data_IF_938972394753
#
_entry.id   IF_938972394753
#
_cell.length_a   1.000
_cell.length_b   1.000
_cell.length_c   1.000
_cell.angle_alpha   90.00
_cell.angle_beta   90.00
_cell.angle_gamma   90.00
#
_symmetry.space_group_name_H-M   'P 1'
#
loop_
_entity.id
_entity.type
_entity.pdbx_description
1 polymer ?
#
# COMPACT_ATOMS: atom_id res chain seq x y z
N UNK A 1 54.09 44.85 -72.81
CA UNK A 1 55.30 44.77 -72.31
C UNK A 1 54.94 43.75 -70.38
N UNK A 2 54.99 42.60 -70.53
CA UNK A 2 55.09 41.51 -69.39
C UNK A 2 53.57 41.51 -68.52
N UNK A 3 53.33 40.58 -69.01
CA UNK A 3 53.11 39.37 -67.51
C UNK A 3 53.59 39.51 -66.39
N UNK A 4 52.67 39.69 -65.13
CA UNK A 4 52.26 38.31 -65.03
C UNK A 4 51.27 38.24 -63.29
N UNK A 5 50.30 36.94 -63.08
CA UNK A 5 49.85 36.08 -62.09
C UNK A 5 49.29 37.04 -61.33
N UNK A 6 48.62 36.43 -60.35
CA UNK A 6 48.04 35.30 -60.18
C UNK A 6 46.50 35.20 -59.09
N UNK A 7 45.64 34.64 -59.56
CA UNK A 7 44.52 33.97 -58.44
C UNK A 7 44.05 34.51 -57.77
N UNK A 8 42.53 33.99 -57.67
CA UNK A 8 41.50 34.36 -56.75
C UNK A 8 41.73 32.61 -55.75
N UNK A 9 40.87 33.64 -54.49
CA UNK A 9 40.06 32.63 -53.89
C UNK A 9 38.94 33.47 -53.19
N UNK A 10 37.55 33.42 -53.17
CA UNK A 10 37.00 32.72 -52.93
C UNK A 10 36.56 32.82 -51.15
N UNK A 11 35.32 33.82 -50.76
CA UNK A 11 34.96 33.86 -49.60
C UNK A 11 35.07 33.15 -48.60
N UNK A 12 35.79 32.78 -47.57
CA UNK A 12 36.16 32.14 -46.41
C UNK A 12 34.60 32.80 -45.40
N UNK A 13 33.85 31.24 -45.29
CA UNK A 13 33.31 31.03 -44.15
C UNK A 13 33.78 31.26 -42.59
N UNK A 14 33.22 32.18 -42.03
CA UNK A 14 32.92 31.99 -40.24
C UNK A 14 32.21 31.91 -39.49
N UNK A 15 32.19 31.21 -38.63
CA UNK A 15 31.50 30.81 -37.51
C UNK A 15 29.93 31.15 -37.08
N UNK A 16 29.57 30.16 -37.38
CA UNK A 16 28.53 29.80 -36.46
C UNK A 16 28.91 29.39 -35.15
N UNK A 17 28.70 30.12 -33.94
CA UNK A 17 29.36 30.15 -32.69
C UNK A 17 27.73 28.54 -32.24
N UNK A 18 29.13 27.33 -31.81
CA UNK A 18 28.35 26.46 -30.98
C UNK A 18 28.00 26.73 -29.81
N UNK A 19 26.50 26.99 -29.65
CA UNK A 19 26.58 26.59 -28.29
C UNK A 19 26.21 25.27 -28.03
N UNK A 20 27.53 24.91 -26.75
CA UNK A 20 27.57 23.58 -26.23
C UNK A 20 26.35 23.28 -25.78
N UNK A 21 25.95 22.40 -26.13
CA UNK A 21 24.84 21.82 -25.22
C UNK A 21 25.76 21.27 -23.55
N UNK A 22 24.89 21.79 -22.53
CA UNK A 22 25.24 20.99 -21.71
C UNK A 22 25.05 19.95 -21.01
N UNK A 23 25.38 18.92 -19.96
CA UNK A 23 25.05 17.51 -19.71
C UNK A 23 23.67 17.35 -20.10
N UNK A 24 23.29 16.81 -20.93
CA UNK A 24 21.92 16.28 -20.92
C UNK A 24 21.71 15.41 -19.30
N UNK A 25 20.74 16.14 -19.03
CA UNK A 25 19.98 15.20 -17.73
C UNK A 25 19.96 13.75 -18.18
N UNK A 26 19.91 13.09 -17.16
CA UNK A 26 19.23 11.49 -17.82
C UNK A 26 18.57 11.59 -18.06
N UNK A 27 17.55 10.71 -19.49
CA UNK A 27 16.24 11.11 -19.25
C UNK A 27 15.51 10.12 -18.11
N UNK A 28 14.51 10.30 -18.02
CA UNK A 28 13.65 9.88 -16.89
C UNK A 28 13.20 8.88 -17.20
N UNK A 29 13.37 7.13 -16.70
CA UNK A 29 12.88 5.67 -17.32
C UNK A 29 11.27 6.35 -17.41
N UNK A 30 11.11 5.31 -18.53
CA UNK A 30 9.63 5.18 -18.71
C UNK A 30 9.18 3.71 -18.65
N UNK A 31 8.03 3.54 -17.99
CA UNK A 31 6.96 2.27 -18.51
C UNK A 31 5.51 3.10 -18.88
N UNK A 32 5.02 1.83 -19.23
CA UNK A 32 3.14 2.43 -19.47
C UNK A 32 2.36 2.08 -18.33
N UNK A 33 2.88 1.60 -17.11
CA UNK A 33 2.35 1.54 -16.17
C UNK A 33 3.03 2.10 -14.72
N UNK A 34 2.46 3.49 -13.59
CA UNK A 34 3.00 3.41 -12.51
C UNK A 34 2.29 2.90 -11.97
N UNK A 35 2.35 2.27 -10.41
CA UNK A 35 0.94 1.87 -9.27
C UNK A 35 2.07 2.79 -8.47
N UNK A 36 1.14 3.24 -7.38
CA UNK A 36 1.62 3.81 -6.21
C UNK A 36 1.09 2.58 -4.93
N UNK A 37 1.96 2.35 -4.22
CA UNK A 37 1.41 1.93 -2.91
C UNK A 37 1.72 -0.04 -3.02
N UNK A 38 2.26 -0.72 -2.61
CA UNK A 38 2.41 -1.91 -1.89
C UNK A 38 1.40 -3.01 -1.25
N UNK A 39 0.30 -2.01 -1.15
CA UNK A 39 -0.93 -2.51 -0.55
C UNK A 39 -1.66 -4.15 -1.28
N UNK A 40 -2.72 -4.21 -0.52
CA UNK A 40 -3.44 -5.25 -1.37
C UNK A 40 -4.46 -4.65 -2.76
N UNK A 41 -4.47 -3.50 -2.64
CA UNK A 41 -4.88 -2.95 -4.17
C UNK A 41 -3.99 -2.86 -5.03
N UNK A 42 -2.60 -2.71 -4.75
CA UNK A 42 -1.78 -2.29 -5.70
C UNK A 42 -1.08 -3.77 -5.96
N UNK A 43 -0.59 -4.76 -4.83
CA UNK A 43 -0.41 -6.23 -5.53
C UNK A 43 -1.29 -7.00 -6.58
N UNK A 44 -3.07 -6.53 -6.15
CA UNK A 44 -4.29 -7.01 -6.72
C UNK A 44 -4.02 -6.03 -8.52
N UNK A 45 -3.45 -4.69 -8.40
CA UNK A 45 -3.17 -4.25 -9.85
C UNK A 45 -2.21 -4.76 -10.84
N UNK A 46 -1.19 -5.07 -9.87
CA UNK A 46 0.29 -5.49 -10.57
C UNK A 46 -0.03 -7.07 -11.25
N UNK A 47 -0.54 -7.96 -10.26
CA UNK A 47 -1.24 -9.30 -10.63
C UNK A 47 -2.13 -9.46 -11.75
N UNK A 48 -3.08 -8.35 -11.82
CA UNK A 48 -4.41 -8.13 -13.35
C UNK A 48 -3.52 -7.57 -14.35
N UNK A 49 -2.31 -6.42 -14.35
CA UNK A 49 -1.59 -6.12 -15.66
C UNK A 49 -0.51 -7.09 -16.18
N UNK A 50 -0.23 -8.20 -15.63
CA UNK A 50 0.64 -9.19 -15.40
C UNK A 50 -0.15 -10.25 -16.11
N UNK A 51 -0.82 -10.63 -15.55
CA UNK A 51 -1.89 -11.41 -16.46
C UNK A 51 -2.85 -11.00 -17.28
N UNK A 52 -3.34 -9.92 -17.55
CA UNK A 52 -4.48 -9.43 -18.68
C UNK A 52 -3.47 -8.35 -19.49
N UNK A 53 -2.42 -8.08 -19.17
CA UNK A 53 -1.38 -7.06 -20.33
C UNK A 53 -0.02 -7.68 -20.43
N UNK A 54 0.31 -8.48 -20.37
CA UNK A 54 1.88 -9.07 -20.10
C UNK A 54 2.76 -8.54 -21.57
N UNK A 55 2.33 -7.48 -22.42
CA UNK A 55 2.96 -6.55 -22.95
C UNK A 55 3.27 -5.71 -22.55
N UNK A 56 2.49 -4.81 -21.29
CA UNK A 56 2.89 -3.87 -20.74
C UNK A 56 3.91 -3.60 -19.48
N UNK A 57 4.74 -2.38 -19.34
CA UNK A 57 5.77 -2.31 -18.42
C UNK A 57 4.94 -1.75 -17.05
N UNK A 58 5.25 -2.04 -16.04
CA UNK A 58 4.96 -1.50 -14.54
C UNK A 58 5.67 -1.65 -13.69
N UNK A 59 6.07 -0.55 -13.15
CA UNK A 59 6.58 -0.89 -11.56
C UNK A 59 5.24 -0.33 -10.19
N UNK A 60 5.75 -0.23 -9.94
CA UNK A 60 5.21 -0.30 -8.19
C UNK A 60 5.87 0.22 -7.31
N UNK A 61 5.95 1.64 -6.96
CA UNK A 61 6.80 1.97 -6.10
C UNK A 61 5.70 2.11 -4.60
N UNK A 62 7.00 1.62 -3.67
CA UNK A 62 6.09 1.45 -1.92
C UNK A 62 7.27 2.83 -1.65
N UNK A 63 6.65 3.06 -0.77
CA UNK A 63 7.00 4.09 0.90
C UNK A 63 8.03 3.66 1.56
N UNK A 64 7.58 2.74 2.08
CA UNK A 64 8.72 1.33 2.95
C UNK A 64 9.10 0.31 2.66
N UNK A 65 10.02 -0.05 3.08
CA UNK A 65 10.93 -1.28 2.99
C UNK A 65 10.08 -3.03 3.11
N UNK A 66 8.77 -2.86 3.11
CA UNK A 66 7.72 -3.54 3.21
C UNK A 66 6.69 -3.47 2.50
N UNK A 67 5.82 -5.02 1.93
CA UNK A 67 4.73 -5.35 1.43
C UNK A 67 3.35 -5.19 2.37
N UNK A 68 3.07 -4.77 1.86
CA UNK A 68 1.22 -4.97 2.47
C UNK A 68 -0.14 -4.12 2.92
N UNK A 69 0.75 -2.77 2.91
CA UNK A 69 0.05 -1.66 3.15
C UNK A 69 -0.52 -1.10 4.83
N UNK A 70 -2.19 -1.16 4.86
CA UNK A 70 -2.16 -1.48 5.97
C UNK A 70 -2.02 -2.22 7.22
N UNK A 71 -1.82 -3.94 6.29
CA UNK A 71 -1.80 -4.91 7.06
C UNK A 71 -0.16 -4.96 8.12
N UNK A 72 0.89 -4.35 7.25
CA UNK A 72 2.04 -3.96 7.51
C UNK A 72 1.96 -2.76 8.91
N UNK A 73 1.08 -1.74 8.42
CA UNK A 73 1.35 -0.48 9.08
C UNK A 73 0.69 -0.86 10.73
N UNK A 74 -0.40 -1.61 10.90
CA UNK A 74 -0.78 -1.49 12.00
C UNK A 74 -0.41 -3.32 12.88
N UNK A 75 0.03 -2.77 14.04
CA UNK A 75 0.65 -4.16 14.35
C UNK A 75 -0.03 -3.89 15.73
N UNK A 76 -1.16 -3.72 16.61
CA UNK A 76 -1.45 -3.30 17.70
C UNK A 76 -2.46 -5.14 17.89
N UNK A 77 -2.57 -5.43 18.76
CA UNK A 77 -3.22 -7.13 19.44
C UNK A 77 -4.39 -6.51 18.83
N UNK A 78 -5.10 -7.76 18.09
CA UNK A 78 -6.52 -7.76 17.67
C UNK A 78 -6.88 -7.31 16.65
N UNK A 79 -5.76 -6.72 15.52
CA UNK A 79 -6.17 -5.88 14.33
C UNK A 79 -6.62 -7.40 13.51
N UNK A 80 -7.80 -7.00 12.38
CA UNK A 80 -8.24 -8.34 11.97
C UNK A 80 -9.17 -7.36 10.97
N UNK A 81 -9.34 -8.08 9.93
CA UNK A 81 -10.40 -7.38 8.51
C UNK A 81 -11.93 -7.51 9.38
N UNK A 82 -12.79 -6.37 9.12
CA UNK A 82 -14.23 -6.44 9.37
C UNK A 82 -14.89 -7.29 8.40
N UNK A 83 -14.41 -7.22 7.02
CA UNK A 83 -14.92 -8.25 5.76
C UNK A 83 -14.60 -9.21 5.89
N UNK A 84 -15.11 -10.17 5.46
CA UNK A 84 -14.58 -11.77 5.41
C UNK A 84 -14.28 -11.82 4.39
N UNK A 85 -12.87 -12.62 4.54
CA UNK A 85 -11.96 -12.98 3.27
C UNK A 85 -12.47 -13.92 1.87
N UNK A 86 -13.37 -13.66 2.21
CA UNK A 86 -13.83 -14.49 0.64
C UNK A 86 -14.92 -13.28 0.06
N UNK A 87 -14.72 -12.28 0.67
CA UNK A 87 -14.96 -10.52 -0.49
C UNK A 87 -13.90 -10.17 -0.40
N UNK A 88 -12.84 -10.27 0.79
CA UNK A 88 -12.23 -9.06 0.07
C UNK A 88 -10.52 -10.02 -0.41
N UNK A 89 -10.21 -11.16 -0.31
CA UNK A 89 -9.58 -11.62 -1.61
C UNK A 89 -9.39 -12.01 -2.72
N UNK A 90 -8.26 -12.19 -3.33
CA UNK A 90 -8.26 -11.70 -4.80
C UNK A 90 -9.29 -12.88 -5.49
N UNK A 91 -9.95 -13.02 -6.58
CA UNK A 91 -11.00 -13.76 -7.31
C UNK A 91 -9.70 -14.71 -8.01
N UNK A 92 -8.56 -14.28 -8.42
CA UNK A 92 -7.79 -15.32 -9.03
C UNK A 92 -6.75 -16.19 -7.61
N UNK A 93 -6.86 -15.32 -6.31
CA UNK A 93 -6.33 -16.55 -5.70
C UNK A 93 -7.13 -16.22 -4.56
N UNK A 94 -8.13 -17.45 -4.19
CA UNK A 94 -8.88 -17.68 -3.24
C UNK A 94 -8.14 -17.51 -1.83
N UNK A 95 -8.78 -17.37 -0.37
CA UNK A 95 -8.61 -17.50 0.71
C UNK A 95 -9.27 -18.85 1.03
N UNK A 96 -8.03 -19.48 1.47
CA UNK A 96 -7.71 -21.23 1.83
C UNK A 96 -8.05 -21.37 3.12
N UNK A 97 -7.63 -20.07 4.30
CA UNK A 97 -7.62 -20.56 5.38
C UNK A 97 -9.11 -20.27 6.38
N UNK A 98 -8.94 -21.20 7.36
CA UNK A 98 -10.45 -21.89 8.20
C UNK A 98 -11.40 -20.66 8.15
N UNK A 99 -10.51 -19.30 9.05
CA UNK A 99 -11.23 -17.90 9.52
C UNK A 99 -11.44 -17.29 8.14
N UNK A 100 -12.69 -16.62 8.42
CA UNK A 100 -13.11 -16.02 7.18
C UNK A 100 -12.82 -14.57 7.41
N UNK A 101 -12.92 -14.11 8.81
CA UNK A 101 -12.31 -12.95 9.74
C UNK A 101 -11.01 -13.12 9.93
N UNK A 102 -10.32 -13.26 9.41
CA UNK A 102 -8.91 -13.02 9.28
C UNK A 102 -7.86 -12.09 10.11
N UNK A 103 -6.65 -11.93 10.59
CA UNK A 103 -6.09 -11.48 11.71
C UNK A 103 -5.24 -10.72 10.78
N UNK A 104 -4.65 -9.51 11.32
CA UNK A 104 -3.73 -8.58 10.31
C UNK A 104 -2.44 -9.62 9.58
N UNK A 105 -2.15 -10.72 10.71
CA UNK A 105 -0.73 -11.12 10.54
C UNK A 105 -1.33 -11.76 8.86
N UNK A 106 -2.36 -12.55 9.07
CA UNK A 106 -2.96 -13.93 7.90
C UNK A 106 -3.04 -13.05 6.87
N UNK A 107 -3.26 -11.76 6.69
CA UNK A 107 -3.83 -10.68 6.43
C UNK A 107 -2.54 -10.28 5.27
N UNK A 108 -1.46 -10.27 6.30
CA UNK A 108 -0.46 -9.56 5.46
C UNK A 108 0.84 -10.72 4.92
N UNK A 109 0.41 -12.09 4.83
CA UNK A 109 0.81 -13.09 4.57
C UNK A 109 0.83 -13.47 3.39
N UNK A 110 -0.91 -13.29 3.11
CA UNK A 110 -1.60 -13.77 2.05
C UNK A 110 -1.28 -12.29 0.57
N UNK A 111 -0.97 -11.63 1.22
CA UNK A 111 -0.59 -10.11 0.35
C UNK A 111 0.96 -10.47 -0.22
N UNK A 112 1.90 -10.86 0.56
CA UNK A 112 2.93 -11.25 0.72
C UNK A 112 3.56 -12.35 -0.31
N UNK A 113 2.66 -13.11 -0.24
CA UNK A 113 2.65 -14.88 -0.83
C UNK A 113 2.06 -14.39 -2.01
N UNK A 114 1.31 -13.54 -1.96
CA UNK A 114 0.69 -13.83 -3.41
C UNK A 114 1.76 -12.45 -4.43
N UNK A 115 1.90 -11.76 -3.60
CA UNK A 115 3.13 -11.27 -4.52
C UNK A 115 4.39 -11.77 -4.97
N UNK A 116 4.45 -12.78 -4.43
CA UNK A 116 5.67 -13.85 -4.50
C UNK A 116 5.40 -14.94 -5.61
N UNK A 117 4.29 -15.15 -5.46
CA UNK A 117 3.60 -16.40 -5.60
C UNK A 117 3.59 -15.94 -7.85
N UNK A 118 3.05 -14.34 -8.33
CA UNK A 118 3.21 -13.83 -9.32
C UNK A 118 4.19 -13.37 -9.28
N UNK A 119 5.43 -13.13 -8.69
CA UNK A 119 6.17 -12.37 -9.27
C UNK A 119 6.10 -11.01 -8.76
N UNK A 120 5.59 -10.72 -8.70
CA UNK A 120 4.88 -8.88 -8.42
C UNK A 120 6.38 -8.43 -7.33
N UNK A 121 6.49 -9.09 -6.88
CA UNK A 121 7.29 -8.59 -5.53
C UNK A 121 8.86 -8.02 -6.15
N UNK A 122 9.24 -8.67 -7.68
CA UNK A 122 9.97 -8.24 -8.00
C UNK A 122 10.03 -6.99 -8.59
N UNK A 123 8.77 -6.23 -9.23
CA UNK A 123 8.21 -5.09 -9.50
C UNK A 123 8.14 -4.35 -8.41
N UNK A 124 8.49 -4.44 -7.64
CA UNK A 124 8.39 -3.31 -6.55
C UNK A 124 9.70 -2.31 -6.20
N UNK A 125 9.84 -1.14 -6.06
CA UNK A 125 10.52 -0.17 -5.39
C UNK A 125 10.16 -0.24 -4.79
N UNK A 126 10.57 -0.31 -3.61
CA UNK A 126 10.94 -0.03 -2.18
C UNK A 126 11.67 1.06 -1.78
N UNK A 127 11.22 1.57 -0.40
CA UNK A 127 11.91 2.93 0.05
C UNK A 127 11.25 4.43 -0.75
N UNK A 128 10.69 4.42 -1.80
CA UNK A 128 10.29 5.11 -2.94
C UNK A 128 8.96 5.85 -2.40
N UNK A 129 9.30 7.08 -1.98
CA UNK A 129 7.62 7.89 -2.01
C UNK A 129 7.79 8.29 -2.65
N UNK A 130 6.71 8.47 -3.61
CA UNK A 130 5.93 9.33 -4.72
C UNK A 130 5.25 10.65 -3.85
N UNK A 131 6.12 11.74 -4.30
CA UNK A 131 5.95 13.03 -3.31
C UNK A 131 5.19 13.99 -4.55
N UNK A 132 5.28 13.83 -5.66
CA UNK A 132 4.57 14.61 -7.02
C UNK A 132 4.08 14.00 -8.11
N UNK A 133 2.84 14.21 -8.46
CA UNK A 133 2.90 13.57 -10.30
C UNK A 133 1.84 14.74 -10.65
N UNK A 134 2.69 14.93 -11.79
CA UNK A 134 2.04 15.76 -13.07
C UNK A 134 1.66 15.36 -14.35
N UNK A 135 0.60 15.42 -14.75
CA UNK A 135 0.21 15.46 -16.71
C UNK A 135 0.90 16.58 -17.47
N UNK A 136 1.52 16.06 -18.42
CA UNK A 136 1.61 16.59 -19.85
C UNK A 136 0.51 16.46 -20.44
N UNK A 137 0.21 17.44 -21.38
CA UNK A 137 -1.16 17.30 -22.46
C UNK A 137 -0.32 17.20 -23.54
N UNK A 138 0.96 17.85 -23.70
CA UNK A 138 1.74 18.22 -25.20
C UNK A 138 2.58 16.41 -25.29
N UNK A 139 3.11 15.28 -23.91
CA UNK A 139 3.33 14.29 -24.16
C UNK A 139 2.41 13.42 -24.07
N UNK A 140 1.25 13.78 -23.82
CA UNK A 140 0.09 12.80 -23.14
C UNK A 140 0.68 11.61 -21.83
N UNK A 141 1.54 11.89 -21.35
CA UNK A 141 2.09 11.11 -20.38
C UNK A 141 2.27 12.27 -19.06
N UNK A 142 2.45 11.06 -17.70
CA UNK A 142 2.36 11.40 -16.54
C UNK A 142 3.99 11.44 -16.36
N UNK A 143 4.67 12.30 -15.13
CA UNK A 143 5.96 12.75 -14.46
C UNK A 143 5.64 12.57 -13.11
N UNK A 144 6.33 10.96 -12.60
CA UNK A 144 6.16 10.77 -11.26
C UNK A 144 7.41 10.88 -10.24
N UNK A 145 7.34 11.78 -9.13
CA UNK A 145 8.51 12.15 -8.62
C UNK A 145 8.56 11.75 -7.02
N UNK A 146 9.59 10.52 -7.01
CA UNK A 146 9.64 9.83 -5.72
C UNK A 146 11.11 10.42 -5.21
N UNK A 147 10.68 10.53 -3.54
CA UNK A 147 12.32 10.40 -2.94
C UNK A 147 12.63 9.05 -2.37
N UNK A 148 13.66 8.71 -2.57
CA UNK A 148 14.30 7.49 -1.86
C UNK A 148 14.38 7.84 -0.48
N UNK A 149 13.92 6.58 0.43
CA UNK A 149 14.21 6.97 1.89
C UNK A 149 15.20 6.61 2.19
N UNK A 150 16.12 5.69 1.39
CA UNK A 150 17.69 5.08 1.96
C UNK A 150 18.50 6.30 1.52
N UNK A 151 18.08 7.53 0.43
CA UNK A 151 19.56 8.13 -0.26
C UNK A 151 18.80 9.68 0.06
N UNK A 152 18.01 9.97 -0.09
CA UNK A 152 17.22 11.17 -0.01
C UNK A 152 17.51 11.53 -1.33
N UNK A 153 17.16 10.78 -2.34
CA UNK A 153 17.70 11.19 -3.95
C UNK A 153 16.11 11.40 -4.18
N UNK A 154 16.07 12.14 -5.23
CA UNK A 154 14.95 12.74 -5.82
C UNK A 154 14.90 11.69 -7.64
N UNK A 155 14.07 10.59 -7.29
CA UNK A 155 14.01 9.91 -8.96
C UNK A 155 12.57 10.35 -9.59
N UNK A 156 12.76 10.45 -10.66
CA UNK A 156 11.84 10.71 -11.88
C UNK A 156 11.54 9.93 -12.66
N UNK A 157 10.24 9.50 -12.98
CA UNK A 157 9.38 8.35 -13.88
C UNK A 157 8.72 8.73 -14.70
N UNK A 158 8.81 8.38 -16.02
CA UNK A 158 7.36 8.96 -16.84
C UNK A 158 6.53 7.65 -16.61
N UNK A 159 5.05 7.95 -17.29
CA UNK A 159 4.54 6.65 -17.45
C UNK A 159 3.26 7.06 -18.57
N UNK A 160 2.49 6.55 -19.22
CA UNK A 160 1.36 6.49 -19.42
C UNK A 160 0.23 6.77 -19.08
N UNK A 161 -0.18 5.68 -18.04
CA UNK A 161 -1.06 5.25 -16.70
C UNK A 161 -0.25 5.42 -15.25
N UNK A 162 -0.77 5.95 -14.42
CA UNK A 162 -0.75 6.08 -12.71
C UNK A 162 -1.90 5.69 -12.12
N UNK A 163 -1.79 4.39 -11.22
CA UNK A 163 -2.86 3.86 -10.74
C UNK A 163 -2.09 4.11 -9.10
N UNK A 164 -3.31 5.11 -8.59
CA UNK A 164 -3.31 5.38 -6.93
C UNK A 164 -3.74 4.20 -6.10
N UNK A 165 -2.91 3.58 -5.68
CA UNK A 165 -3.41 2.80 -4.36
C UNK A 165 -2.24 2.97 -3.28
N UNK A 166 -2.33 4.12 -2.69
CA UNK A 166 -1.63 4.79 -1.69
C UNK A 166 -2.64 4.21 -0.11
N UNK A 167 -3.54 3.77 -0.47
CA UNK A 167 -4.88 3.92 1.08
C UNK A 167 -4.83 5.06 1.11
N UNK A 168 -5.81 5.33 2.28
CA UNK A 168 -6.37 6.82 3.00
C UNK A 168 -5.45 6.81 4.29
N UNK A 169 -4.67 6.05 4.88
CA UNK A 169 -3.73 6.13 5.88
C UNK A 169 -2.55 7.05 5.63
N UNK A 170 -2.55 7.91 6.34
CA UNK A 170 -0.76 8.54 6.43
C UNK A 170 -0.06 7.94 7.36
N UNK A 171 1.46 7.05 6.27
CA UNK A 171 2.07 6.06 7.54
C UNK A 171 2.68 6.86 8.19
N UNK A 172 2.91 8.64 8.34
CA UNK A 172 3.71 8.95 9.12
C UNK A 172 3.54 9.52 10.37
N UNK A 173 1.69 9.61 10.43
CA UNK A 173 1.01 9.82 11.59
C UNK A 173 -0.26 9.61 11.63
N UNK A 174 -0.85 9.37 12.53
CA UNK A 174 -2.15 8.95 12.64
C UNK A 174 -2.79 10.43 13.56
N UNK A 175 -4.03 10.32 13.66
CA UNK A 175 -4.50 11.78 14.11
C UNK A 175 -4.32 11.29 15.49
N UNK A 176 -3.59 11.83 16.73
CA UNK A 176 -4.07 12.25 18.15
C UNK A 176 -4.27 13.39 18.43
N UNK A 177 -5.34 13.57 19.31
CA UNK A 177 -6.06 14.59 19.81
C UNK A 177 -5.20 14.82 20.88
N UNK A 178 -5.07 16.65 20.69
CA UNK A 178 -4.44 17.04 22.16
C UNK A 178 -4.85 16.79 23.28
N UNK A 179 -4.05 16.19 24.48
CA UNK A 179 -4.62 16.13 25.55
C UNK A 179 -3.83 17.00 26.82
N UNK A 180 -4.64 17.88 27.02
CA UNK A 180 -3.59 19.09 28.05
C UNK A 180 -3.58 18.41 29.45
N UNK A 181 -2.03 18.76 29.27
CA UNK A 181 -1.21 17.89 30.96
C UNK A 181 -1.26 16.25 30.48
N UNK A 182 -1.10 16.11 29.47
CA UNK A 182 -0.50 15.03 28.61
C UNK A 182 0.76 13.89 28.93
N UNK A 183 1.93 15.47 29.33
CA UNK A 183 2.70 15.46 29.58
C UNK A 183 3.36 15.23 30.70
N UNK A 184 2.24 15.47 32.06
CA UNK A 184 2.51 14.98 33.31
C UNK A 184 2.14 13.55 33.27
N UNK A 185 1.55 12.50 32.62
CA UNK A 185 1.59 11.74 32.38
C UNK A 185 2.18 10.47 32.71
N UNK A 186 2.74 10.15 33.88
CA UNK A 186 4.00 8.80 33.76
C UNK A 186 3.99 7.52 33.20
N UNK A 187 3.20 6.91 32.81
CA UNK A 187 2.59 6.19 31.76
C UNK A 187 2.87 6.26 30.44
N UNK A 188 3.09 5.27 29.70
CA UNK A 188 2.84 5.15 28.58
C UNK A 188 1.92 5.21 27.57
N UNK A 189 1.96 6.24 26.79
CA UNK A 189 0.97 6.61 25.61
C UNK A 189 1.13 6.13 24.25
N UNK A 190 0.41 5.17 24.03
CA UNK A 190 0.63 4.51 22.69
C UNK A 190 -0.91 4.58 21.40
N UNK A 191 -0.42 4.94 20.46
CA UNK A 191 -1.21 5.19 19.20
C UNK A 191 -1.26 3.71 18.50
N UNK A 192 -2.39 3.42 18.40
CA UNK A 192 -2.32 2.05 17.62
C UNK A 192 -1.82 1.74 16.81
N UNK A 193 -1.23 2.93 15.33
CA UNK A 193 -0.56 2.83 14.33
C UNK A 193 0.20 3.16 14.54
N UNK A 194 1.15 3.33 15.77
CA UNK A 194 2.87 3.12 15.76
C UNK A 194 2.97 1.92 17.03
N UNK A 195 2.35 1.38 16.94
CA UNK A 195 2.23 0.41 18.01
C UNK A 195 3.17 -0.82 17.82
N UNK A 196 4.91 -0.16 18.39
CA UNK A 196 6.05 -0.84 18.25
C UNK A 196 6.05 -2.89 18.39
N UNK A 197 7.09 -3.28 18.26
CA UNK A 197 7.00 -4.65 19.13
C UNK A 197 7.70 -4.35 20.64
N UNK A 198 7.16 -4.71 21.78
CA UNK A 198 7.75 -4.59 22.63
C UNK A 198 6.61 -3.60 24.10
N UNK A 199 5.64 -2.84 23.37
CA UNK A 199 4.84 -2.42 24.18
C UNK A 199 4.05 -2.90 25.09
N UNK A 200 4.34 -3.18 26.09
CA UNK A 200 4.08 -4.03 27.83
C UNK A 200 2.86 -3.48 28.71
N UNK A 201 2.04 -4.28 28.17
CA UNK A 201 0.75 -3.94 28.96
C UNK A 201 0.08 -4.70 30.01
N UNK A 202 0.61 -6.03 30.40
CA UNK A 202 0.24 -6.99 30.98
C UNK A 202 0.56 -6.34 32.45
N UNK A 203 -0.35 -7.00 33.08
CA UNK A 203 -0.99 -6.55 34.74
C UNK A 203 -0.73 -5.21 34.53
N UNK A 204 -0.62 -4.60 33.94
CA UNK A 204 -1.06 -2.82 33.96
C UNK A 204 -2.78 -2.27 33.64
N UNK A 205 -2.61 -1.13 34.62
CA UNK A 205 -4.52 -0.66 34.42
C UNK A 205 -3.85 0.00 33.03
N UNK A 206 -5.10 0.20 31.90
CA UNK A 206 -5.07 0.44 30.45
C UNK A 206 -6.05 1.36 30.17
N UNK A 207 -5.61 2.38 29.89
CA UNK A 207 -7.42 2.82 29.40
C UNK A 207 -7.18 3.25 27.97
N UNK A 208 -8.11 2.55 27.13
CA UNK A 208 -8.25 2.93 25.56
C UNK A 208 -8.96 4.32 25.12
N UNK A 209 -8.39 4.80 24.53
CA UNK A 209 -9.39 6.37 24.50
C UNK A 209 -9.99 5.97 23.03
N UNK A 210 -11.23 6.12 22.93
CA UNK A 210 -12.07 5.74 21.65
C UNK A 210 -12.65 5.01 21.54
N UNK A 211 -13.59 4.91 20.68
CA UNK A 211 -14.58 3.88 20.32
C UNK A 211 -14.71 3.22 18.64
N UNK A 212 -13.92 3.49 18.30
CA UNK A 212 -14.31 3.19 16.70
C UNK A 212 -13.36 1.85 16.48
N UNK A 213 -13.83 1.07 15.58
CA UNK A 213 -13.07 -0.60 14.84
C UNK A 213 -11.29 -1.02 15.58
N UNK A 214 -10.40 0.35 15.37
CA UNK A 214 -9.36 0.06 16.49
C UNK A 214 -9.74 -0.66 18.40
N UNK A 215 -10.34 0.83 18.65
CA UNK A 215 -10.49 0.70 20.16
C UNK A 215 -11.76 -0.84 20.04
N UNK A 216 -12.45 -1.12 19.19
CA UNK A 216 -13.74 -2.19 19.51
C UNK A 216 -12.91 -3.92 19.20
N UNK A 217 -11.59 -3.93 18.51
CA UNK A 217 -10.34 -4.61 18.47
C UNK A 217 -9.43 -4.94 19.59
N UNK A 218 -8.73 -3.99 19.80
CA UNK A 218 -7.43 -3.42 21.14
C UNK A 218 -8.09 -4.04 22.37
N UNK A 219 -9.17 -3.43 22.41
CA UNK A 219 -9.94 -3.36 23.95
C UNK A 219 -10.26 -5.22 24.33
N UNK A 220 -10.50 -5.68 23.85
CA UNK A 220 -11.09 -7.05 23.98
C UNK A 220 -9.93 -8.24 23.91
N UNK A 221 -8.89 -7.77 23.09
CA UNK A 221 -7.41 -8.17 22.52
C UNK A 221 -6.27 -8.24 23.66
N UNK A 222 -6.59 -6.70 24.23
CA UNK A 222 -5.83 -6.72 25.80
C UNK A 222 -6.20 -7.06 27.28
N UNK A 223 -7.39 -7.00 27.24
CA UNK A 223 -8.04 -7.30 28.49
C UNK A 223 -7.69 -8.91 29.06
N UNK A 224 -7.02 -9.83 28.47
CA UNK A 224 -6.95 -11.49 29.42
C UNK A 224 -5.50 -10.99 29.42
N UNK A 225 -4.41 -9.96 29.41
CA UNK A 225 -3.40 -9.52 29.49
C UNK A 225 -3.21 -8.60 30.68
N UNK A 226 -4.00 -7.24 30.27
CA UNK A 226 -4.26 -6.55 31.27
C UNK A 226 -4.30 -6.49 33.34
N UNK A 227 -4.38 -5.88 34.29
CA UNK A 227 -4.81 -6.02 35.50
C UNK A 227 -6.10 -5.55 34.92
N UNK A 228 -6.52 -4.24 34.46
CA UNK A 228 -7.61 -3.39 34.21
C UNK A 228 -7.63 -2.84 32.76
N UNK A 229 -9.31 -3.17 32.19
CA UNK A 229 -8.66 -2.44 30.95
C UNK A 229 -10.45 -1.09 31.04
N UNK A 230 -9.85 -0.05 31.05
CA UNK A 230 -10.92 1.11 30.75
C UNK A 230 -11.09 1.46 29.46
N UNK A 231 -12.17 1.49 29.10
CA UNK A 231 -13.09 2.03 27.06
C UNK A 231 -13.25 3.35 27.53
N UNK A 232 -12.40 4.19 27.14
CA UNK A 232 -13.23 5.65 27.62
C UNK A 232 -13.52 6.11 26.24
N UNK A 233 -14.97 6.18 25.87
CA UNK A 233 -15.82 6.69 24.85
C UNK A 233 -16.55 7.71 24.94
N UNK A 234 -16.36 8.56 23.70
CA UNK A 234 -17.05 9.88 23.42
C UNK A 234 -18.29 9.82 22.93
N UNK A 235 -18.14 8.66 21.77
CA UNK A 235 -19.63 8.20 21.08
C UNK A 235 -19.65 6.62 20.97
N UNK A 236 -20.47 6.26 21.39
CA UNK A 236 -21.21 5.33 21.35
C UNK A 236 -20.95 4.43 19.41
N UNK A 237 -20.22 3.16 19.25
CA UNK A 237 -20.31 2.59 18.57
C UNK A 237 -21.02 1.06 18.56
N UNK A 238 -22.16 1.22 17.45
CA UNK A 238 -23.29 -0.04 17.38
C UNK A 238 -22.21 -1.23 16.83
N UNK A 239 -22.21 -2.08 17.42
CA UNK A 239 -21.80 -3.29 17.57
C UNK A 239 -22.85 -4.98 17.17
N UNK A 240 -22.20 -5.08 16.17
CA UNK A 240 -22.65 -6.89 15.65
C UNK A 240 -21.70 -7.86 15.71
N UNK A 241 -22.33 -9.02 16.74
CA UNK A 241 -21.19 -9.81 16.70
C UNK A 241 -21.86 -10.81 15.98
N UNK A 242 -20.58 -11.40 14.89
CA UNK A 242 -20.13 -12.35 13.83
C UNK A 242 -19.73 -13.68 14.60
N UNK A 243 -19.88 -14.73 13.91
CA UNK A 243 -18.90 -16.26 14.15
C UNK A 243 -17.65 -15.78 13.17
N UNK A 244 -16.46 -15.93 13.33
CA UNK A 244 -15.35 -16.11 12.72
C UNK A 244 -14.99 -17.06 12.25
N UNK A 245 -16.26 -18.18 12.01
CA UNK A 245 -16.06 -19.34 11.11
C UNK A 245 -17.13 -19.58 11.12
N UNK A 246 -17.44 -20.09 9.51
CA UNK A 246 -18.71 -20.49 9.68
C UNK A 246 -18.73 -22.36 8.59
N UNK A 247 -19.46 -22.87 9.54
CA UNK A 247 -19.50 -24.14 10.03
C UNK A 247 -20.06 -24.46 8.26
N UNK A 248 -20.78 -23.36 7.80
CA UNK A 248 -21.42 -24.52 6.48
C UNK A 248 -20.21 -24.68 5.36
N UNK A 249 -18.99 -23.47 5.28
CA UNK A 249 -18.21 -23.44 4.87
C UNK A 249 -17.09 -24.16 5.10
N UNK A 250 -17.21 -24.79 6.54
CA UNK A 250 -16.03 -26.05 7.10
C UNK A 250 -16.54 -27.62 6.46
N UNK A 251 -18.01 -27.32 6.49
CA UNK A 251 -18.71 -28.72 5.71
C UNK A 251 -18.40 -28.67 4.62
N UNK A 252 -18.54 -27.66 3.62
CA UNK A 252 -18.34 -27.61 2.05
C UNK A 252 -16.67 -28.11 1.48
N UNK A 253 -15.95 -27.55 2.27
CA UNK A 253 -14.77 -27.71 2.13
C UNK A 253 -13.98 -28.84 2.18
N UNK A 254 -15.05 -29.81 2.51
CA UNK A 254 -14.20 -31.16 2.90
C UNK A 254 -15.25 -31.87 1.60
N UNK A 255 -15.57 -31.28 0.82
CA UNK A 255 -16.74 -32.39 -0.71
C UNK A 255 -16.47 -31.45 -1.60
N UNK A 256 -15.85 -30.18 -1.76
CA UNK A 256 -16.01 -29.48 -3.18
C UNK A 256 -14.41 -28.61 -3.08
N UNK A 257 -14.34 -28.45 -4.44
CA UNK A 257 -12.95 -27.77 -4.97
C UNK A 257 -13.13 -26.50 -4.44
N UNK A 258 -11.71 -25.92 -3.76
CA UNK A 258 -11.09 -24.80 -3.53
C UNK A 258 -12.44 -23.48 -3.92
N UNK A 259 -11.87 -23.87 -5.21
CA UNK A 259 -12.54 -22.18 -6.38
C UNK A 259 -14.13 -22.59 -6.04
N UNK A 260 -14.70 -23.49 -5.73
CA UNK A 260 -16.53 -23.38 -6.17
C UNK A 260 -16.58 -23.43 -4.63
N UNK A 261 -16.25 -23.49 -3.93
CA UNK A 261 -16.58 -23.07 -2.10
C UNK A 261 -16.64 -21.73 -2.03
N UNK A 262 -15.26 -21.25 -2.50
CA UNK A 262 -15.01 -20.12 -2.85
C UNK A 262 -15.91 -18.92 -3.45
N UNK A 263 -15.99 -19.48 -4.81
CA UNK A 263 -17.67 -18.64 -5.61
C UNK A 263 -18.84 -18.95 -4.41
N UNK A 264 -19.13 -20.09 -4.14
CA UNK A 264 -20.81 -20.21 -3.61
C UNK A 264 -20.55 -19.19 -2.11
N UNK A 265 -19.38 -19.18 -1.41
CA UNK A 265 -19.37 -18.40 0.13
C UNK A 265 -19.61 -17.21 -0.51
N UNK A 266 -18.59 -16.48 -1.36
CA UNK A 266 -18.62 -15.38 -1.66
C UNK A 266 -20.29 -14.84 -2.09
N UNK A 267 -20.93 -15.46 -2.80
CA UNK A 267 -22.39 -15.22 -3.18
C UNK A 267 -22.82 -15.06 -2.17
N UNK A 268 -22.54 -15.96 -1.03
CA UNK A 268 -23.50 -16.21 -0.02
C UNK A 268 -23.42 -14.66 0.91
N UNK A 269 -22.23 -14.31 1.20
CA UNK A 269 -21.91 -13.12 1.97
C UNK A 269 -22.44 -11.98 0.83
N UNK A 270 -22.32 -11.56 -0.35
CA UNK A 270 -22.28 -10.49 -0.73
C UNK A 270 -24.26 -10.01 -0.72
N UNK A 271 -25.03 -11.79 -1.08
CA UNK A 271 -26.35 -11.18 -0.88
C UNK A 271 -26.41 -11.25 0.73
N UNK A 272 -26.38 -11.82 1.47
CA UNK A 272 -26.44 -11.40 3.08
C UNK A 272 -26.07 -9.53 3.00
N UNK A 273 -25.32 -9.23 2.97
CA UNK A 273 -24.86 -7.91 2.49
C UNK A 273 -25.94 -7.04 2.05
N UNK A 274 -26.06 -7.63 0.88
CA UNK A 274 -27.24 -6.83 0.05
C UNK A 274 -28.60 -6.44 0.85
N UNK A 275 -28.92 -7.76 1.45
CA UNK A 275 -30.96 -7.54 1.73
C UNK A 275 -30.33 -7.29 3.84
N UNK A 276 -30.09 -7.31 4.32
CA UNK A 276 -29.46 -6.90 5.73
C UNK A 276 -29.46 -5.56 5.77
#
# INVERSE_FOLDING_TARGET
MRSSGQRRPVLASEAAQGRGRGPREPQPEHVDVVIVGAGLSGVGAGCHLQMRRPEKSFVILEARDSIGGTWDLFRYPGVRSDSDMYTLSYSFRPWSEPSSIADGSSILRYVRETAREYGIDRKIRFRHRVVRANWSTEDARWTVEAIRADTGETVRMTCGFLLMCSGYYRYDRGYTPVFEGSERFRGEIVHPQHWRDGVEYRGKRVVVIGSGATAMTLAPAIAPGAAHVTLLQRSPSYVVSLPARDPIVDRLRRVLPQRLVHSVVRWKNVLLTMFS
#
